data_IF_533063374326
#
_entry.id   IF_533063374326
#
_cell.length_a   1.000
_cell.length_b   1.000
_cell.length_c   1.000
_cell.angle_alpha   90.00
_cell.angle_beta   90.00
_cell.angle_gamma   90.00
#
_symmetry.space_group_name_H-M   'P 1'
#
loop_
_entity.id
_entity.type
_entity.pdbx_description
1 polymer ?
#
# COMPACT_ATOMS: atom_id res chain seq x y z
N UNK A 1 17.05 1.29 -14.66
CA UNK A 1 16.02 1.99 -13.87
C UNK A 1 15.29 2.54 -14.80
N UNK A 2 15.80 3.41 -15.71
CA UNK A 2 14.62 4.04 -16.91
C UNK A 2 14.52 2.99 -17.93
N UNK A 3 15.64 2.05 -18.53
CA UNK A 3 14.80 1.55 -19.35
C UNK A 3 13.72 0.18 -19.05
N UNK A 4 13.80 -0.23 -17.73
CA UNK A 4 12.64 -0.94 -17.13
C UNK A 4 11.31 -0.35 -16.10
N UNK A 5 11.97 0.90 -16.46
CA UNK A 5 10.24 1.44 -15.95
C UNK A 5 9.75 1.98 -17.25
N UNK A 6 10.20 2.14 -18.69
CA UNK A 6 9.93 2.06 -20.46
C UNK A 6 9.75 0.63 -20.88
N UNK A 7 9.93 -0.03 -20.15
CA UNK A 7 9.11 -1.54 -20.45
C UNK A 7 7.88 -2.06 -20.08
N UNK A 8 7.99 -1.20 -18.58
CA UNK A 8 6.58 -1.47 -17.62
C UNK A 8 5.24 -0.85 -18.67
N UNK A 9 6.10 0.19 -18.68
CA UNK A 9 5.49 1.70 -19.46
C UNK A 9 4.52 1.17 -20.49
N UNK A 10 5.17 0.24 -21.63
CA UNK A 10 4.97 -0.47 -22.86
C UNK A 10 4.11 -1.57 -22.89
N UNK A 11 4.21 -2.34 -21.41
CA UNK A 11 3.61 -3.46 -21.29
C UNK A 11 2.19 -3.24 -21.09
N UNK A 12 1.87 -2.20 -20.13
CA UNK A 12 0.66 -1.81 -19.50
C UNK A 12 0.42 -0.64 -20.76
N UNK A 13 1.08 -0.09 -21.99
CA UNK A 13 0.39 0.76 -22.52
C UNK A 13 0.09 2.07 -22.30
N UNK A 14 0.91 2.62 -20.93
CA UNK A 14 0.54 3.25 -20.35
C UNK A 14 1.86 4.74 -20.58
N UNK A 15 1.68 5.94 -20.71
CA UNK A 15 2.37 6.84 -20.57
C UNK A 15 3.02 7.05 -19.53
N UNK A 16 4.41 7.14 -19.36
CA UNK A 16 5.57 7.81 -17.79
C UNK A 16 5.84 8.95 -17.85
N UNK A 17 6.15 10.22 -17.39
CA UNK A 17 7.07 10.96 -17.15
C UNK A 17 7.50 11.07 -16.33
N UNK A 18 8.93 11.00 -16.71
CA UNK A 18 10.14 10.67 -15.51
C UNK A 18 10.60 12.15 -15.09
N UNK A 19 10.74 12.73 -14.18
CA UNK A 19 11.49 14.10 -13.55
C UNK A 19 12.46 13.35 -12.35
N UNK A 20 13.62 13.42 -12.28
CA UNK A 20 14.55 12.98 -11.06
C UNK A 20 15.24 14.00 -11.30
N UNK A 21 16.34 13.47 -10.01
CA UNK A 21 17.08 14.79 -9.39
C UNK A 21 18.18 13.92 -10.03
N UNK A 22 19.28 13.82 -10.54
CA UNK A 22 20.39 13.32 -10.83
C UNK A 22 21.65 13.30 -10.11
N UNK A 23 22.05 14.00 -8.76
CA UNK A 23 22.61 14.08 -8.18
C UNK A 23 22.49 13.17 -6.93
N UNK A 24 21.38 12.53 -6.64
CA UNK A 24 21.16 11.36 -5.57
C UNK A 24 20.37 10.35 -6.04
N UNK A 25 20.33 10.14 -6.98
CA UNK A 25 19.56 9.20 -7.72
C UNK A 25 18.12 8.72 -7.67
N UNK A 26 17.50 10.07 -7.07
CA UNK A 26 15.77 10.08 -7.04
C UNK A 26 14.85 10.22 -8.21
N UNK A 27 14.09 9.43 -8.33
CA UNK A 27 13.56 9.20 -9.30
C UNK A 27 11.70 9.74 -9.06
N UNK A 28 11.02 10.35 -10.10
CA UNK A 28 10.00 10.65 -9.83
C UNK A 28 8.94 9.94 -11.22
N UNK A 29 8.57 9.12 -11.48
CA UNK A 29 8.13 8.43 -12.37
C UNK A 29 6.45 8.62 -12.39
N UNK A 30 5.74 9.61 -13.09
CA UNK A 30 4.40 9.92 -12.98
C UNK A 30 3.87 9.63 -14.16
N UNK A 31 2.38 9.01 -13.89
CA UNK A 31 1.80 8.08 -14.92
C UNK A 31 0.38 8.97 -14.73
N UNK A 32 -0.18 10.17 -15.66
CA UNK A 32 -1.27 10.65 -15.81
C UNK A 32 -1.92 9.93 -16.59
N UNK A 33 -3.21 10.04 -16.49
CA UNK A 33 -4.19 8.79 -16.83
C UNK A 33 -5.82 9.40 -16.11
N UNK A 34 -6.75 9.18 -17.48
CA UNK A 34 -7.87 9.32 -17.19
C UNK A 34 -9.42 8.30 -16.02
N UNK A 35 -9.31 9.27 -15.26
CA UNK A 35 -9.53 7.94 -14.19
C UNK A 35 -11.12 7.44 -14.49
N UNK A 36 -11.92 8.32 -15.46
CA UNK A 36 -13.17 7.94 -16.24
C UNK A 36 -13.35 6.78 -17.31
N UNK A 37 -11.71 6.64 -17.87
CA UNK A 37 -11.87 5.34 -18.60
C UNK A 37 -11.58 4.07 -18.01
N UNK A 38 -12.80 3.04 -17.56
CA UNK A 38 -12.76 1.93 -17.21
C UNK A 38 -11.46 1.08 -17.66
N UNK A 39 -11.09 0.83 -16.25
CA UNK A 39 -9.92 -0.69 -15.98
C UNK A 39 -8.26 0.36 -16.28
N UNK A 40 -8.78 2.01 -16.63
CA UNK A 40 -7.18 2.39 -16.54
C UNK A 40 -6.58 2.60 -15.59
N UNK A 41 -7.76 3.05 -14.51
CA UNK A 41 -6.71 2.78 -12.52
C UNK A 41 -5.79 1.72 -12.38
N UNK A 42 -6.64 0.50 -12.88
CA UNK A 42 -5.67 -0.67 -12.46
C UNK A 42 -4.78 -0.99 -12.92
N UNK A 43 -4.73 -0.88 -14.59
CA UNK A 43 -3.50 -0.58 -15.01
C UNK A 43 -2.47 0.25 -14.43
N UNK A 44 -3.03 1.58 -13.75
CA UNK A 44 -1.67 2.06 -13.58
C UNK A 44 -1.40 1.83 -12.42
N UNK A 45 -2.30 0.75 -11.27
CA UNK A 45 -1.93 0.63 -10.01
C UNK A 45 -0.91 -0.65 -10.06
N UNK A 46 -1.29 -1.01 -11.50
CA UNK A 46 -0.32 -2.37 -11.50
C UNK A 46 1.26 -2.53 -12.18
N UNK A 47 1.09 -0.68 -13.08
CA UNK A 47 2.01 -0.98 -12.85
C UNK A 47 2.89 -0.18 -12.45
N UNK A 48 3.15 0.94 -11.32
CA UNK A 48 2.75 1.54 -10.45
C UNK A 48 3.69 0.62 -9.25
N UNK A 49 2.98 -0.64 -8.98
CA UNK A 49 3.64 -1.50 -8.44
C UNK A 49 5.01 -2.23 -8.68
N UNK A 50 4.99 -2.93 -10.08
CA UNK A 50 6.10 -3.41 -10.52
C UNK A 50 7.21 -2.53 -10.48
N UNK A 51 7.14 -1.05 -11.12
CA UNK A 51 7.77 -0.17 -11.00
C UNK A 51 8.63 0.01 -9.29
N UNK A 52 7.54 -0.12 -8.30
CA UNK A 52 7.86 0.19 -6.99
C UNK A 52 8.70 -1.30 -6.55
N UNK A 53 8.50 -2.27 -7.21
CA UNK A 53 9.36 -3.44 -6.70
C UNK A 53 10.53 -3.34 -7.62
N UNK A 54 10.68 -2.93 -8.50
CA UNK A 54 11.80 -3.30 -9.80
C UNK A 54 12.54 -2.08 -9.00
N UNK A 55 12.21 -0.86 -8.36
CA UNK A 55 13.23 0.13 -7.60
C UNK A 55 13.73 -0.32 -6.31
N UNK A 56 12.99 -1.20 -5.27
CA UNK A 56 13.49 -1.74 -3.99
C UNK A 56 14.24 -2.90 -4.79
N UNK A 57 13.82 -3.94 -5.74
CA UNK A 57 15.25 -4.76 -6.14
C UNK A 57 16.06 -4.21 -6.55
N UNK A 58 15.95 -3.33 -7.04
CA UNK A 58 17.54 -2.11 -7.23
C UNK A 58 18.24 -1.78 -5.89
N UNK A 59 18.09 -2.46 -4.92
CA UNK A 59 18.62 -1.38 -3.45
C UNK A 59 17.81 0.10 -3.48
N UNK A 60 16.67 0.03 -3.79
CA UNK A 60 16.35 1.67 -3.93
C UNK A 60 15.09 1.84 -2.71
N UNK A 61 14.56 2.55 -2.36
CA UNK A 61 13.24 3.11 -1.46
C UNK A 61 12.87 3.55 -1.91
N UNK A 62 11.13 3.37 -1.37
CA UNK A 62 9.82 3.80 -1.95
C UNK A 62 9.36 5.54 -1.62
N UNK A 63 10.92 6.20 -0.84
CA UNK A 63 10.81 7.59 -0.77
C UNK A 63 12.32 7.65 -0.37
N UNK A 64 12.45 9.12 -1.56
CA UNK A 64 13.33 9.63 -1.29
C UNK A 64 12.93 11.72 -0.26
N UNK A 65 12.71 12.47 -0.94
CA UNK A 65 12.65 14.05 -0.22
C UNK A 65 10.80 13.34 -0.07
N UNK A 66 9.80 13.00 -0.76
CA UNK A 66 8.60 13.12 -0.79
C UNK A 66 7.67 11.82 0.13
N UNK A 67 7.52 11.49 1.65
CA UNK A 67 7.40 10.83 2.15
C UNK A 67 6.02 9.89 1.42
N UNK A 68 6.21 8.85 2.96
CA UNK A 68 5.00 7.94 2.06
C UNK A 68 3.26 8.47 2.54
N UNK A 69 2.97 8.28 1.34
CA UNK A 69 1.49 8.09 1.04
C UNK A 69 0.55 6.88 1.02
N UNK A 70 -0.47 7.09 1.59
CA UNK A 70 -1.60 6.07 1.73
C UNK A 70 -1.26 4.52 0.87
N UNK A 71 -0.70 4.68 -0.68
CA UNK A 71 -0.51 4.26 -1.34
C UNK A 71 1.13 3.21 -1.81
N UNK A 72 1.48 4.17 -1.19
CA UNK A 72 3.22 3.88 -0.64
C UNK A 72 3.25 2.63 0.26
N UNK A 73 2.31 2.82 1.50
CA UNK A 73 2.40 1.94 2.47
C UNK A 73 2.21 0.79 2.49
N UNK A 74 1.87 0.17 1.63
CA UNK A 74 2.31 -1.58 1.30
C UNK A 74 3.34 -1.86 1.07
N UNK A 75 4.07 -0.71 0.58
CA UNK A 75 5.49 -1.56 0.54
C UNK A 75 6.54 -1.11 1.32
N UNK A 76 5.85 -0.78 2.66
CA UNK A 76 6.88 -0.32 3.54
C UNK A 76 7.86 -1.61 4.53
N UNK A 77 6.69 -3.20 4.23
CA UNK A 77 7.30 -3.76 4.74
C UNK A 77 8.32 -4.21 4.13
N UNK A 78 8.35 -4.03 2.59
CA UNK A 78 9.40 -4.53 1.31
C UNK A 78 11.07 -3.98 1.68
N UNK A 79 10.56 -2.77 2.52
CA UNK A 79 11.90 -2.30 2.37
C UNK A 79 12.21 -1.98 4.22
N UNK A 80 11.12 -2.21 4.92
CA UNK A 80 11.90 -2.48 6.36
C UNK A 80 11.05 -3.71 7.11
N UNK A 81 11.98 -4.14 8.08
CA UNK A 81 11.48 -5.67 8.76
C UNK A 81 10.98 -5.13 10.10
N UNK A 82 10.13 -6.11 10.50
CA UNK A 82 9.28 -5.74 11.55
C UNK A 82 9.55 -5.28 12.80
N UNK A 83 10.81 -5.16 13.41
CA UNK A 83 11.01 -4.68 14.40
C UNK A 83 11.62 -3.22 14.31
N UNK A 84 11.89 -2.30 12.59
CA UNK A 84 12.21 -1.54 12.33
C UNK A 84 11.10 -0.45 12.61
N UNK A 85 9.64 -1.60 12.01
CA UNK A 85 8.61 -0.97 11.66
C UNK A 85 8.34 -0.67 13.05
N UNK A 86 8.19 -1.27 13.72
CA UNK A 86 7.58 -1.40 15.70
C UNK A 86 8.28 -0.05 16.38
N UNK A 87 9.85 -0.08 16.02
CA UNK A 87 10.43 1.16 16.45
C UNK A 87 9.80 2.36 16.13
N UNK A 88 9.65 2.85 14.68
CA UNK A 88 9.24 3.60 13.90
C UNK A 88 7.87 3.87 15.27
N UNK A 89 6.92 2.83 15.12
CA UNK A 89 5.41 3.10 15.74
C UNK A 89 6.02 3.14 16.88
N UNK A 90 6.57 3.01 17.96
CA UNK A 90 7.24 3.11 19.60
C UNK A 90 7.44 4.72 19.46
N UNK A 91 8.50 4.87 18.66
CA UNK A 91 8.52 6.79 18.68
C UNK A 91 7.53 7.53 18.43
N UNK A 92 6.33 6.98 17.68
CA UNK A 92 5.09 7.74 17.57
C UNK A 92 4.43 8.24 19.04
N UNK A 93 4.19 6.58 19.88
CA UNK A 93 3.30 6.62 21.24
C UNK A 93 4.32 7.22 22.18
N UNK A 94 5.09 7.57 21.86
CA UNK A 94 5.30 8.81 22.78
C UNK A 94 5.02 10.10 22.77
N UNK A 95 4.13 10.10 21.51
CA UNK A 95 3.84 12.12 21.42
C UNK A 95 2.67 11.47 21.05
N UNK A 96 1.80 10.36 20.91
CA UNK A 96 0.69 10.26 20.48
C UNK A 96 0.26 8.84 20.99
N UNK A 97 -0.01 8.67 22.32
CA UNK A 97 -0.35 7.46 23.36
C UNK A 97 -1.55 7.05 23.13
N UNK A 98 -2.79 7.55 22.93
CA UNK A 98 -4.08 7.09 22.52
C UNK A 98 -4.17 7.03 20.24
N UNK A 99 -2.70 6.94 19.89
CA UNK A 99 -3.03 6.70 18.48
C UNK A 99 -3.77 7.46 17.50
N UNK A 100 -4.46 8.85 18.31
CA UNK A 100 -5.36 9.72 17.56
C UNK A 100 -4.99 10.42 16.32
N UNK A 101 -3.79 10.41 16.02
CA UNK A 101 -3.39 11.81 15.29
C UNK A 101 -3.31 10.97 13.67
N UNK A 102 -3.88 11.12 13.07
CA UNK A 102 -4.14 10.72 11.62
C UNK A 102 -3.77 9.10 11.39
N UNK A 103 -4.42 8.09 11.96
CA UNK A 103 -4.30 6.93 11.95
C UNK A 103 -3.90 6.04 11.03
N UNK A 104 -2.54 4.99 10.29
CA UNK A 104 -2.31 4.66 9.68
C UNK A 104 -1.72 5.60 8.25
N UNK A 105 -1.15 6.39 8.71
CA UNK A 105 -0.27 7.33 7.91
C UNK A 105 0.79 7.16 8.37
N UNK A 106 1.80 7.01 7.15
CA UNK A 106 3.34 6.97 7.03
C UNK A 106 4.26 5.36 7.98
N UNK A 107 3.83 5.01 8.89
CA UNK A 107 3.94 3.72 9.47
C UNK A 107 2.65 3.36 9.44
N UNK A 108 2.75 1.56 8.99
CA UNK A 108 1.73 0.80 8.86
C UNK A 108 1.39 0.38 10.12
N UNK A 109 -0.15 0.42 10.71
CA UNK A 109 -0.65 -0.13 11.58
C UNK A 109 -0.75 -1.25 11.17
N UNK A 110 -0.84 -2.41 11.56
CA UNK A 110 -1.56 -3.39 12.21
C UNK A 110 -2.63 -3.45 12.94
N UNK A 111 -3.57 -2.86 12.41
CA UNK A 111 -4.64 -3.16 12.48
C UNK A 111 -5.14 -4.25 12.05
N UNK A 112 -5.91 -5.53 13.25
CA UNK A 112 -6.82 -5.86 12.53
C UNK A 112 -7.79 -5.49 11.67
N UNK A 113 -8.46 -6.29 10.71
CA UNK A 113 -9.19 -5.20 9.54
C UNK A 113 -10.37 -4.71 10.46
N UNK A 114 -10.51 -5.05 11.42
CA UNK A 114 -12.07 -5.18 12.27
C UNK A 114 -11.81 -2.92 12.03
N UNK A 115 -10.75 -2.23 12.27
CA UNK A 115 -10.90 -0.90 12.64
C UNK A 115 -11.89 0.07 10.89
N UNK A 116 -11.82 -1.09 10.05
CA UNK A 116 -12.32 -0.09 8.33
C UNK A 116 -13.68 -0.35 8.76
N UNK A 117 -14.27 -0.64 10.02
CA UNK A 117 -15.82 -0.82 10.60
C UNK A 117 -16.50 0.74 10.92
N UNK A 118 -15.80 1.25 11.99
CA UNK A 118 -16.44 1.83 12.79
C UNK A 118 -16.66 3.15 12.49
N UNK A 119 -16.94 3.51 11.37
CA UNK A 119 -17.39 4.99 10.81
C UNK A 119 -18.66 5.11 9.64
N UNK A 120 -19.48 4.04 10.06
CA UNK A 120 -20.45 3.67 9.31
C UNK A 120 -21.51 2.52 10.15
N UNK A 121 -22.56 3.74 11.03
CA UNK A 121 -23.76 3.73 11.82
C UNK A 121 -23.89 3.82 12.98
N UNK A 122 -23.85 5.68 13.02
CA UNK A 122 -24.45 6.24 14.19
C UNK A 122 -25.51 7.01 13.61
N UNK A 123 -26.81 6.64 12.70
CA UNK A 123 -27.41 7.46 12.13
C UNK A 123 -28.53 6.37 11.59
N UNK A 124 -29.48 5.91 12.58
CA UNK A 124 -30.96 6.07 12.14
C UNK A 124 -31.42 4.24 11.76
N UNK A 125 -32.04 3.84 12.76
CA UNK A 125 -33.27 2.97 12.88
C UNK A 125 -32.87 1.50 12.33
N UNK A 126 -33.56 0.85 13.40
CA UNK A 126 -33.70 -0.37 14.03
C UNK A 126 -34.46 -1.30 12.55
N UNK A 127 -34.37 -2.05 11.75
CA UNK A 127 -34.88 -3.37 11.58
C UNK A 127 -34.97 -4.83 11.27
N UNK A 128 -34.68 -6.03 11.53
CA UNK A 128 -35.47 -6.92 10.45
C UNK A 128 -34.03 -8.33 10.99
N UNK A 129 -33.65 -9.16 11.41
CA UNK A 129 -33.32 -10.33 11.61
C UNK A 129 -33.06 -11.01 10.10
N UNK A 130 -31.94 -11.52 9.85
CA UNK A 130 -31.86 -12.90 9.19
C UNK A 130 -30.43 -13.07 9.44
N UNK A 131 -29.91 -14.85 9.50
CA UNK A 131 -28.51 -15.22 9.70
C UNK A 131 -28.39 -15.81 8.38
N UNK A 132 -27.65 -15.35 8.30
CA UNK A 132 -26.70 -16.40 6.52
C UNK A 132 -25.42 -16.95 7.18
N UNK A 133 -25.51 -18.41 7.34
CA UNK A 133 -24.48 -19.30 7.29
C UNK A 133 -23.30 -19.57 7.03
N UNK A 134 -22.19 -19.95 7.84
CA UNK A 134 -20.82 -20.48 6.94
C UNK A 134 -20.82 -21.37 6.18
N UNK A 135 -19.73 -21.12 5.51
CA UNK A 135 -18.86 -22.42 5.10
C UNK A 135 -17.79 -21.95 3.79
N UNK A 136 -16.53 -22.64 4.27
CA UNK A 136 -15.40 -22.52 3.91
C UNK A 136 -14.39 -22.85 4.26
N UNK A 137 -14.47 -24.34 5.19
CA UNK A 137 -13.01 -24.98 5.63
C UNK A 137 -12.22 -25.69 4.67
N UNK A 138 -10.81 -24.91 5.21
CA UNK A 138 -9.77 -25.16 4.24
C UNK A 138 -9.28 -26.71 5.11
N UNK A 139 -8.95 -27.65 4.06
CA UNK A 139 -8.40 -28.94 3.76
C UNK A 139 -6.70 -29.17 4.61
N UNK A 140 -6.54 -29.73 5.22
CA UNK A 140 -5.16 -29.81 5.79
C UNK A 140 -5.27 -30.97 5.60
N UNK A 141 -4.58 -31.94 4.95
CA UNK A 141 -4.11 -33.26 5.05
C UNK A 141 -2.60 -33.21 5.32
N UNK A 142 -2.08 -33.67 6.80
CA UNK A 142 -1.35 -34.76 6.95
C UNK A 142 -0.31 -34.87 6.73
N UNK A 143 0.68 -35.11 7.75
CA UNK A 143 1.71 -35.50 7.59
C UNK A 143 2.33 -35.66 9.42
N UNK A 144 2.18 -37.21 9.49
CA UNK A 144 2.44 -37.54 11.06
C UNK A 144 3.64 -38.34 10.75
N UNK A 145 3.83 -38.93 12.05
CA UNK A 145 5.24 -39.45 12.97
C UNK A 145 6.37 -38.61 12.83
#
# INVERSE_FOLDING_TARGET
MLETIGRIAAEYRLTVSNVFHAGDGNLHPNISFDGRVPGLKARVDAASGEIMAACIAAGGTITGEHGVGLDKLRYMPLIFDAESLAAMRAVRRVFDPDERTNPGKVVPVHSCREWSGVRNAEGGRRNGSTPVNSALRTPHSAFGT
#
